data_IF_198151809050
#
_entry.id   IF_198151809050
#
_cell.length_a   1.000
_cell.length_b   1.000
_cell.length_c   1.000
_cell.angle_alpha   90.00
_cell.angle_beta   90.00
_cell.angle_gamma   90.00
#
_symmetry.space_group_name_H-M   'P 1'
#
loop_
_entity.id
_entity.type
_entity.pdbx_description
1 polymer ?
#
# COMPACT_ATOMS: atom_id res chain seq x y z
N UNK A 1 -18.94 26.96 0.45
CA UNK A 1 -19.51 25.70 1.10
C UNK A 1 -20.42 25.30 0.95
N UNK A 2 -21.73 25.74 0.27
CA UNK A 2 -22.78 25.01 -0.35
C UNK A 2 -22.39 24.23 -1.57
N UNK A 3 -21.64 24.60 -2.33
CA UNK A 3 -21.17 23.84 -3.59
C UNK A 3 -20.48 22.78 -3.21
N UNK A 4 -19.80 22.21 -2.48
CA UNK A 4 -18.68 21.18 -1.37
C UNK A 4 -20.01 20.63 -1.53
N UNK A 5 -21.41 20.80 0.26
CA UNK A 5 -21.88 20.05 0.35
C UNK A 5 -22.86 19.28 -0.71
N UNK A 6 -22.93 20.20 -1.76
CA UNK A 6 -23.77 19.60 -3.15
C UNK A 6 -23.24 18.00 -3.62
N UNK A 7 -21.17 18.59 -4.35
CA UNK A 7 -20.57 17.60 -4.88
C UNK A 7 -20.42 16.10 -3.49
N UNK A 8 -20.51 16.59 -2.33
CA UNK A 8 -20.25 15.56 -1.40
C UNK A 8 -21.99 14.79 -1.40
N UNK A 9 -22.74 15.22 -1.96
CA UNK A 9 -24.09 14.46 -1.73
C UNK A 9 -24.35 13.93 -3.26
N UNK A 10 -24.26 14.78 -4.25
CA UNK A 10 -24.12 13.64 -5.45
C UNK A 10 -23.05 12.62 -5.72
N UNK A 11 -21.55 12.68 -4.69
CA UNK A 11 -21.01 11.92 -4.78
C UNK A 11 -21.21 10.50 -4.15
N UNK A 12 -22.12 11.12 -2.98
CA UNK A 12 -23.22 9.54 -2.06
C UNK A 12 -23.94 9.25 -3.19
N UNK A 13 -24.52 9.63 -3.45
CA UNK A 13 -25.84 9.22 -4.72
C UNK A 13 -24.94 8.48 -5.73
N UNK A 14 -24.17 9.00 -6.40
CA UNK A 14 -23.71 8.29 -7.67
C UNK A 14 -23.09 7.04 -6.87
N UNK A 15 -21.83 6.83 -5.48
CA UNK A 15 -21.80 5.84 -5.06
C UNK A 15 -22.60 4.91 -4.57
N UNK A 16 -23.94 5.24 -4.42
CA UNK A 16 -25.08 4.47 -3.76
C UNK A 16 -25.51 3.51 -5.02
N UNK A 17 -25.51 4.73 -5.94
CA UNK A 17 -25.98 4.09 -7.25
C UNK A 17 -25.16 3.02 -8.31
N UNK A 18 -24.04 3.31 -8.00
CA UNK A 18 -22.98 2.35 -8.62
C UNK A 18 -22.81 0.80 -7.67
N UNK A 19 -22.93 1.09 -6.62
CA UNK A 19 -23.15 0.23 -5.68
C UNK A 19 -23.93 -1.10 -5.47
N UNK A 20 -25.40 -0.62 -6.15
CA UNK A 20 -26.39 -1.33 -6.34
C UNK A 20 -26.07 -2.12 -7.49
N UNK A 21 -25.64 -1.59 -8.62
CA UNK A 21 -25.35 -2.34 -10.11
C UNK A 21 -24.19 -2.79 -10.72
N UNK A 22 -23.48 -3.33 -9.30
CA UNK A 22 -22.16 -3.43 -10.68
C UNK A 22 -22.12 -5.17 -10.20
N UNK A 23 -22.04 -5.69 -11.25
CA UNK A 23 -21.82 -6.96 -11.60
C UNK A 23 -20.95 -7.96 -12.08
N UNK A 24 -20.61 -8.80 -11.13
CA UNK A 24 -18.60 -9.13 -12.18
C UNK A 24 -18.93 -9.99 -13.53
N UNK A 25 -17.83 -9.52 -14.21
CA UNK A 25 -17.81 -10.23 -15.52
C UNK A 25 -17.39 -11.54 -15.50
N UNK A 26 -17.18 -12.29 -14.25
CA UNK A 26 -17.09 -13.77 -14.21
C UNK A 26 -18.62 -14.71 -14.31
N UNK A 27 -19.27 -15.43 -14.56
CA UNK A 27 -20.49 -16.22 -13.81
C UNK A 27 -20.05 -17.20 -13.14
N UNK A 28 -20.86 -17.33 -12.28
CA UNK A 28 -20.88 -18.51 -10.66
C UNK A 28 -20.40 -19.98 -11.13
N UNK A 29 -20.69 -20.05 -12.39
CA UNK A 29 -20.47 -21.37 -13.27
C UNK A 29 -19.04 -21.27 -14.20
N UNK A 30 -18.37 -20.04 -13.83
CA UNK A 30 -16.91 -20.16 -14.79
C UNK A 30 -15.78 -21.24 -14.51
N UNK A 31 -15.24 -21.99 -15.53
CA UNK A 31 -14.34 -23.30 -15.28
C UNK A 31 -13.41 -22.97 -15.88
N UNK A 32 -13.28 -21.89 -16.37
CA UNK A 32 -12.17 -21.96 -17.08
C UNK A 32 -11.98 -20.11 -17.35
N UNK A 33 -10.39 -19.97 -16.82
CA UNK A 33 -10.26 -18.42 -16.75
C UNK A 33 -9.13 -18.35 -17.91
N UNK A 34 -9.31 -17.24 -18.45
CA UNK A 34 -7.46 -16.91 -19.15
C UNK A 34 -7.22 -15.52 -18.88
N UNK A 35 -5.71 -15.23 -18.31
CA UNK A 35 -5.48 -13.92 -18.42
C UNK A 35 -3.92 -13.81 -17.80
N UNK A 36 -3.42 -12.55 -17.35
CA UNK A 36 -2.14 -12.08 -17.29
C UNK A 36 -1.37 -12.08 -15.17
N UNK A 37 -0.86 -12.88 -15.26
CA UNK A 37 -0.22 -12.76 -13.78
C UNK A 37 0.39 -11.58 -13.57
N UNK A 38 -0.20 -11.05 -12.59
CA UNK A 38 0.17 -9.73 -12.05
C UNK A 38 0.95 -9.64 -10.49
N UNK A 39 0.50 -10.94 -9.85
CA UNK A 39 1.76 -11.23 -8.71
C UNK A 39 1.04 -12.75 -8.31
N UNK A 40 2.04 -13.19 -7.73
CA UNK A 40 2.12 -14.62 -7.07
C UNK A 40 2.71 -14.36 -5.84
N UNK A 41 2.04 -15.39 -4.77
CA UNK A 41 2.77 -15.51 -3.59
C UNK A 41 2.69 -17.58 -3.72
N UNK A 42 3.71 -17.77 -3.13
CA UNK A 42 3.87 -19.20 -2.31
C UNK A 42 4.10 -19.35 -0.95
N UNK A 43 3.03 -19.80 -0.25
CA UNK A 43 2.37 -20.23 1.02
C UNK A 43 2.24 -21.49 1.41
N UNK A 44 3.58 -22.01 2.07
CA UNK A 44 3.36 -23.56 2.22
C UNK A 44 3.63 -24.27 1.13
N UNK A 45 2.31 -25.50 0.77
CA UNK A 45 2.11 -25.99 -0.55
C UNK A 45 0.93 -24.84 -1.32
N UNK A 46 0.49 -24.29 -0.87
CA UNK A 46 -0.48 -22.94 -1.54
C UNK A 46 0.48 -21.90 -2.75
N UNK A 47 -0.10 -22.03 -3.57
CA UNK A 47 0.34 -20.72 -4.86
C UNK A 47 -0.75 -20.14 -5.18
N UNK A 48 -0.60 -18.47 -4.51
CA UNK A 48 -1.79 -17.75 -4.97
C UNK A 48 -1.20 -17.02 -5.67
N UNK A 49 -2.22 -16.19 -6.95
CA UNK A 49 -1.92 -15.84 -8.45
C UNK A 49 -2.95 -14.54 -8.01
N UNK A 50 -2.53 -13.58 -8.47
CA UNK A 50 -3.51 -12.67 -8.68
C UNK A 50 -3.46 -12.17 -10.17
N UNK A 51 -4.28 -12.54 -10.99
CA UNK A 51 -4.80 -12.71 -12.50
C UNK A 51 -5.61 -11.57 -12.87
N UNK A 52 -4.70 -10.92 -13.87
CA UNK A 52 -5.44 -9.83 -14.58
C UNK A 52 -6.54 -10.51 -16.03
N UNK A 53 -7.44 -10.96 -16.10
CA UNK A 53 -8.00 -11.19 -16.98
C UNK A 53 -9.38 -10.53 -17.19
N UNK A 54 -10.59 -10.83 -17.50
CA UNK A 54 -11.48 -10.10 -17.69
C UNK A 54 -12.01 -8.71 -16.82
N UNK A 55 -11.59 -9.56 -15.60
CA UNK A 55 -11.37 -8.65 -14.28
C UNK A 55 -10.44 -9.38 -13.50
N UNK A 56 -9.78 -8.21 -12.41
CA UNK A 56 -9.16 -8.89 -11.46
C UNK A 56 -9.26 -10.18 -10.75
N UNK A 57 -8.54 -11.52 -10.42
CA UNK A 57 -9.22 -12.42 -9.95
C UNK A 57 -8.27 -13.30 -8.95
N UNK A 58 -7.92 -13.29 -7.39
CA UNK A 58 -7.26 -14.24 -7.32
C UNK A 58 -7.62 -15.75 -7.03
N UNK A 59 -6.25 -16.76 -8.09
CA UNK A 59 -6.39 -17.71 -8.22
C UNK A 59 -5.54 -18.67 -7.38
N UNK A 60 -6.34 -19.85 -6.67
CA UNK A 60 -5.43 -20.89 -5.73
C UNK A 60 -5.10 -21.77 -6.21
N UNK A 61 -3.91 -22.29 -6.41
CA UNK A 61 -3.26 -23.70 -6.46
C UNK A 61 -2.67 -24.57 -5.64
N UNK A 62 -2.81 -25.92 -5.14
CA UNK A 62 -2.56 -26.55 -3.91
C UNK A 62 -1.68 -27.88 -4.75
N UNK A 63 0.10 -27.59 -4.59
CA UNK A 63 1.10 -28.60 -4.68
C UNK A 63 1.02 -29.84 -3.92
N UNK A 64 0.78 -30.92 -4.80
CA UNK A 64 0.67 -32.18 -4.53
C UNK A 64 2.42 -32.80 -3.29
N UNK A 65 3.48 -32.55 -4.04
CA UNK A 65 4.59 -32.43 -3.82
C UNK A 65 5.63 -30.80 -3.90
N UNK A 66 6.42 -31.35 -3.17
CA UNK A 66 7.53 -30.32 -2.84
C UNK A 66 8.75 -30.21 -4.35
N UNK A 67 8.41 -30.65 -5.19
CA UNK A 67 9.62 -31.31 -6.26
C UNK A 67 8.55 -30.42 -7.22
N UNK A 68 6.98 -30.56 -7.41
CA UNK A 68 5.92 -29.83 -8.26
C UNK A 68 6.38 -28.27 -8.14
N UNK A 69 6.60 -28.14 -6.90
CA UNK A 69 6.40 -26.58 -6.15
C UNK A 69 7.75 -25.78 -6.42
N UNK A 70 8.74 -26.54 -6.51
CA UNK A 70 10.07 -26.16 -6.64
C UNK A 70 10.42 -25.71 -8.22
N UNK A 71 9.85 -26.82 -9.12
CA UNK A 71 10.08 -26.93 -10.68
C UNK A 71 9.01 -25.68 -10.89
N UNK A 72 7.52 -25.69 -10.24
CA UNK A 72 7.30 -24.16 -10.68
C UNK A 72 7.29 -22.74 -10.37
N UNK A 73 8.13 -22.76 -9.55
CA UNK A 73 8.97 -21.20 -8.81
C UNK A 73 9.80 -21.69 -10.23
N UNK A 74 10.68 -21.82 -10.65
CA UNK A 74 11.68 -21.74 -11.76
C UNK A 74 11.19 -21.31 -13.03
N UNK A 75 9.61 -21.61 -13.00
CA UNK A 75 8.87 -21.31 -14.17
C UNK A 75 7.89 -19.96 -14.67
N UNK A 76 7.61 -19.65 -13.34
CA UNK A 76 6.83 -18.57 -13.08
C UNK A 76 7.40 -17.77 -13.47
N UNK A 77 6.76 -16.43 -13.98
CA UNK A 77 6.84 -15.05 -14.53
C UNK A 77 6.00 -14.12 -14.42
N UNK A 78 6.09 -13.03 -13.89
CA UNK A 78 5.44 -11.87 -13.62
C UNK A 78 4.47 -11.36 -15.57
N UNK A 79 3.77 -11.38 -15.49
CA UNK A 79 3.00 -11.33 -17.13
C UNK A 79 2.96 -12.01 -18.17
N UNK A 80 3.28 -13.75 -16.96
CA UNK A 80 3.12 -14.52 -18.12
C UNK A 80 1.16 -15.00 -18.48
N UNK A 81 1.07 -14.80 -19.83
CA UNK A 81 -0.35 -15.21 -20.12
C UNK A 81 -0.43 -17.11 -19.59
N UNK A 82 -1.47 -16.88 -18.82
CA UNK A 82 -2.03 -18.06 -17.94
C UNK A 82 -3.52 -18.54 -18.27
N UNK A 83 -3.84 -19.86 -19.08
CA UNK A 83 -5.01 -20.78 -19.04
C UNK A 83 -4.75 -21.53 -17.52
N UNK A 84 -6.51 -21.29 -16.95
CA UNK A 84 -6.42 -22.06 -15.75
C UNK A 84 -7.79 -22.50 -15.69
N UNK A 85 -8.15 -23.89 -15.68
CA UNK A 85 -9.41 -24.81 -15.56
C UNK A 85 -9.71 -25.18 -13.76
N UNK A 86 -10.50 -24.81 -13.54
CA UNK A 86 -11.29 -25.06 -11.99
C UNK A 86 -12.52 -24.78 -11.78
N UNK A 87 -12.82 -24.06 -10.38
CA UNK A 87 -14.11 -23.70 -9.91
C UNK A 87 -14.01 -22.54 -9.39
N UNK A 88 -14.79 -21.69 -9.87
CA UNK A 88 -14.85 -20.08 -9.31
C UNK A 88 -15.87 -20.39 -8.19
N UNK A 89 -15.80 -19.38 -7.08
CA UNK A 89 -16.02 -20.15 -5.50
C UNK A 89 -16.05 -18.07 -5.07
N UNK A 90 -17.04 -17.72 -4.21
CA UNK A 90 -17.87 -16.37 -3.83
C UNK A 90 -17.18 -16.69 -2.48
N UNK A 91 -16.05 -15.85 -2.12
CA UNK A 91 -15.02 -15.68 -0.85
C UNK A 91 -15.75 -15.32 0.46
N UNK A 92 -15.65 -16.64 1.78
CA UNK A 92 -16.89 -16.63 2.67
C UNK A 92 -17.03 -15.03 3.33
N UNK A 93 -17.75 -15.03 4.28
CA UNK A 93 -17.62 -13.96 4.61
C UNK A 93 -17.39 -14.32 6.13
N UNK A 94 -16.80 -13.59 6.84
CA UNK A 94 -16.45 -13.60 8.03
C UNK A 94 -17.91 -14.06 8.87
N UNK A 95 -17.95 -15.09 9.46
CA UNK A 95 -18.70 -15.77 10.53
C UNK A 95 -18.76 -14.91 12.41
N UNK A 96 -17.59 -14.93 12.44
CA UNK A 96 -17.11 -14.29 13.83
C UNK A 96 -16.93 -12.83 14.01
N UNK A 97 -17.60 -12.03 14.65
CA UNK A 97 -17.69 -10.54 14.75
C UNK A 97 -15.99 -10.49 15.30
N UNK A 98 -15.56 -8.90 14.65
CA UNK A 98 -14.47 -8.27 14.31
C UNK A 98 -12.97 -9.04 14.11
N UNK A 99 -13.24 -10.40 13.33
CA UNK A 99 -11.87 -10.55 12.69
C UNK A 99 -11.99 -10.02 11.13
N UNK A 100 -10.43 -10.43 10.80
CA UNK A 100 -10.38 -10.01 9.36
C UNK A 100 -11.35 -10.40 8.03
N UNK A 101 -12.17 -9.43 7.87
CA UNK A 101 -12.91 -9.90 6.29
C UNK A 101 -12.40 -10.07 5.08
N UNK A 102 -12.16 -11.22 5.07
CA UNK A 102 -12.04 -11.55 3.63
C UNK A 102 -12.24 -11.08 2.55
N UNK A 103 -13.56 -11.23 2.47
CA UNK A 103 -14.41 -10.78 0.84
C UNK A 103 -14.53 -9.23 0.82
N UNK A 104 -14.51 -8.58 2.07
CA UNK A 104 -14.31 -7.12 1.93
C UNK A 104 -13.31 -6.67 1.65
N UNK A 105 -12.16 -7.40 1.97
CA UNK A 105 -10.82 -6.86 1.69
C UNK A 105 -10.78 -7.32 0.35
N UNK A 106 -10.81 -8.44 -0.36
CA UNK A 106 -11.04 -8.67 -1.77
C UNK A 106 -11.82 -8.05 -2.51
N UNK A 107 -13.07 -7.26 -2.32
CA UNK A 107 -13.71 -6.54 -2.58
C UNK A 107 -13.24 -4.82 -3.05
N UNK A 108 -12.44 -4.41 -2.04
CA UNK A 108 -11.45 -3.32 -2.10
C UNK A 108 -10.46 -3.42 -3.02
N UNK A 109 -10.49 -4.81 -3.84
CA UNK A 109 -9.52 -4.79 -5.29
C UNK A 109 -10.05 -5.16 -5.76
N UNK A 110 -11.44 -4.87 -6.00
CA UNK A 110 -12.48 -5.50 -7.16
C UNK A 110 -12.26 -6.51 -7.73
N UNK A 111 -12.20 -7.43 -6.77
CA UNK A 111 -12.10 -9.24 -6.96
C UNK A 111 -13.20 -9.74 -5.66
N UNK A 112 -14.06 -10.36 -6.90
CA UNK A 112 -15.58 -10.68 -6.29
C UNK A 112 -15.44 -12.32 -6.19
N UNK A 113 -14.32 -13.02 -6.96
CA UNK A 113 -14.15 -14.35 -6.80
C UNK A 113 -13.15 -14.56 -6.32
N UNK A 114 -13.07 -15.71 -5.99
CA UNK A 114 -12.08 -16.44 -5.90
C UNK A 114 -11.94 -17.71 -6.80
N UNK A 115 -11.14 -18.21 -7.75
CA UNK A 115 -10.53 -19.78 -8.47
C UNK A 115 -9.89 -20.30 -7.73
N UNK A 116 -10.17 -21.71 -7.85
CA UNK A 116 -9.85 -22.81 -7.46
C UNK A 116 -9.25 -23.58 -8.67
N UNK A 117 -8.22 -23.51 -8.94
CA UNK A 117 -7.27 -24.41 -9.98
C UNK A 117 -6.79 -25.81 -9.70
N UNK A 118 -7.33 -26.27 -10.79
CA UNK A 118 -7.63 -27.51 -11.21
C UNK A 118 -6.13 -27.96 -12.10
N UNK A 119 -5.99 -27.39 -13.20
CA UNK A 119 -5.25 -27.14 -14.35
C UNK A 119 -4.52 -25.72 -14.61
N UNK A 120 -3.32 -25.73 -14.51
CA UNK A 120 -2.45 -25.05 -15.00
C UNK A 120 -1.83 -24.97 -16.53
N UNK A 121 -1.89 -24.12 -17.46
CA UNK A 121 -1.12 -24.15 -18.76
C UNK A 121 -0.22 -22.53 -18.99
N UNK A 122 1.00 -22.59 -18.88
CA UNK A 122 1.74 -21.14 -19.01
C UNK A 122 1.85 -20.92 -19.99
N UNK A 123 1.90 -19.69 -20.52
CA UNK A 123 2.16 -19.13 -22.18
C UNK A 123 3.21 -18.29 -21.99
N UNK A 124 4.55 -18.17 -22.25
CA UNK A 124 5.50 -17.21 -22.05
C UNK A 124 5.55 -15.87 -23.36
N UNK A 125 3.99 -15.31 -23.25
CA UNK A 125 4.01 -13.77 -24.05
C UNK A 125 3.65 -13.20 -22.84
N UNK A 126 5.37 -12.02 -22.75
CA UNK A 126 5.01 -11.47 -21.72
C UNK A 126 5.80 -9.88 -22.41
N UNK A 127 4.45 -8.85 -22.08
CA UNK A 127 4.77 -7.59 -22.65
C UNK A 127 6.04 -6.72 -21.97
N UNK A 128 6.66 -5.57 -22.37
CA UNK A 128 7.53 -4.94 -22.15
C UNK A 128 7.57 -4.38 -20.84
N UNK A 129 6.50 -3.96 -20.29
CA UNK A 129 6.77 -3.89 -18.56
C UNK A 129 7.29 -4.74 -17.81
N UNK A 130 6.27 -5.42 -18.00
CA UNK A 130 6.85 -7.04 -17.33
C UNK A 130 8.15 -7.81 -17.45
N UNK A 131 8.70 -6.92 -18.68
CA UNK A 131 9.78 -7.55 -18.94
C UNK A 131 10.85 -6.75 -18.11
N UNK A 132 10.67 -5.63 -17.86
CA UNK A 132 11.53 -4.40 -17.07
C UNK A 132 11.79 -5.16 -15.42
N UNK A 133 10.38 -5.32 -15.23
CA UNK A 133 9.89 -6.09 -13.95
C UNK A 133 10.99 -7.62 -13.51
N UNK A 134 10.71 -8.64 -14.11
CA UNK A 134 10.91 -9.70 -14.25
C UNK A 134 12.63 -9.06 -14.39
N UNK A 135 13.49 -8.63 -15.13
CA UNK A 135 14.83 -8.18 -14.85
C UNK A 135 15.24 -7.22 -14.14
N UNK A 136 14.19 -7.03 -12.47
CA UNK A 136 14.72 -6.41 -11.92
C UNK A 136 14.68 -7.51 -11.01
N UNK A 137 13.54 -8.33 -11.18
CA UNK A 137 13.12 -9.22 -9.80
C UNK A 137 14.50 -10.03 -9.86
N UNK A 138 15.32 -10.59 -10.79
CA UNK A 138 16.00 -11.22 -11.59
C UNK A 138 17.71 -10.42 -10.72
N UNK A 139 17.63 -9.15 -10.92
CA UNK A 139 18.52 -8.36 -10.14
C UNK A 139 19.06 -8.31 -8.42
N UNK A 140 17.57 -8.43 -8.31
CA UNK A 140 17.11 -8.20 -6.88
C UNK A 140 17.89 -9.97 -6.04
N UNK A 141 17.21 -10.79 -6.59
CA UNK A 141 18.00 -12.17 -6.26
C UNK A 141 19.52 -11.85 -5.67
N UNK A 142 19.86 -11.44 -6.53
CA UNK A 142 21.41 -11.18 -6.64
C UNK A 142 22.09 -10.69 -5.14
N UNK A 143 21.27 -10.21 -4.49
CA UNK A 143 21.24 -9.33 -2.68
C UNK A 143 20.70 -9.91 -1.92
N UNK A 144 19.92 -10.86 -1.98
CA UNK A 144 19.23 -11.70 -1.41
C UNK A 144 18.89 -11.00 0.07
N UNK A 145 17.82 -10.15 -0.53
CA UNK A 145 17.67 -9.53 0.74
C UNK A 145 16.15 -8.94 0.44
N UNK A 146 15.20 -9.13 1.18
CA UNK A 146 13.79 -9.12 1.64
C UNK A 146 13.29 -7.31 1.02
N UNK A 147 14.07 -7.02 2.30
CA UNK A 147 14.04 -5.57 2.05
C UNK A 147 13.66 -4.81 0.63
N UNK A 148 14.37 -5.26 -0.37
CA UNK A 148 14.69 -4.59 -1.64
C UNK A 148 13.70 -4.75 -2.47
N UNK A 149 13.07 -6.32 -2.12
CA UNK A 149 11.48 -6.11 -2.71
C UNK A 149 10.69 -5.58 -2.20
N UNK A 150 10.04 -4.99 -0.77
CA UNK A 150 9.32 -4.09 -0.78
C UNK A 150 9.84 -2.81 -0.90
N UNK A 151 11.07 -2.23 -0.95
CA UNK A 151 10.74 -0.70 -1.72
C UNK A 151 10.91 -0.77 -2.99
N UNK A 152 11.84 -1.74 -3.74
CA UNK A 152 11.60 -1.59 -5.29
C UNK A 152 10.50 -1.51 -5.87
N UNK A 153 9.78 -2.98 -5.45
CA UNK A 153 8.31 -3.51 -5.98
C UNK A 153 7.71 -3.53 -5.36
N UNK A 154 7.26 -3.19 -4.23
CA UNK A 154 6.33 -2.92 -3.27
C UNK A 154 5.93 -4.40 -2.78
N UNK A 155 6.81 -5.13 -2.77
CA UNK A 155 6.39 -6.79 -2.52
C UNK A 155 6.88 -7.31 -1.30
N UNK A 156 6.40 -7.18 -0.05
CA UNK A 156 6.14 -7.98 1.35
C UNK A 156 6.13 -9.01 1.17
N UNK A 157 5.88 -9.84 0.23
CA UNK A 157 5.93 -11.56 0.85
C UNK A 157 7.69 -12.13 0.62
N UNK A 158 8.10 -12.01 0.81
CA UNK A 158 10.18 -12.03 0.60
C UNK A 158 9.90 -11.37 1.75
N UNK A 159 9.76 -10.91 2.84
CA UNK A 159 9.62 -10.25 4.69
C UNK A 159 9.36 -11.85 5.45
N UNK A 160 10.30 -12.26 6.32
CA UNK A 160 8.98 -13.10 7.04
C UNK A 160 7.88 -12.88 8.41
N UNK A 161 6.93 -13.85 8.19
CA UNK A 161 5.71 -13.44 8.73
C UNK A 161 5.87 -12.80 10.01
N UNK A 162 7.01 -13.26 11.07
CA UNK A 162 7.46 -12.95 12.05
C UNK A 162 7.62 -11.60 12.42
N UNK A 163 8.62 -11.15 10.90
CA UNK A 163 9.25 -9.88 11.07
C UNK A 163 7.84 -8.51 11.07
N UNK A 164 6.90 -9.26 10.17
CA UNK A 164 5.75 -8.47 9.66
C UNK A 164 4.87 -8.47 10.73
N UNK A 165 4.78 -9.28 11.71
CA UNK A 165 3.67 -9.09 12.81
C UNK A 165 4.52 -8.32 13.76
N UNK A 166 5.51 -8.39 13.98
CA UNK A 166 6.56 -7.73 14.48
C UNK A 166 6.42 -5.68 14.38
N UNK A 167 6.74 -5.81 12.93
CA UNK A 167 6.73 -4.32 12.84
C UNK A 167 4.67 -3.81 12.73
N UNK A 168 4.05 -4.59 12.81
CA UNK A 168 2.43 -4.54 12.89
C UNK A 168 2.19 -4.52 14.35
N UNK A 169 2.96 -4.90 16.00
CA UNK A 169 2.56 -4.75 16.80
C UNK A 169 3.19 -3.80 17.29
N UNK A 170 4.45 -3.32 16.55
CA UNK A 170 5.17 -2.13 17.15
C UNK A 170 4.57 -0.56 16.37
N UNK A 171 3.71 -0.73 15.51
CA UNK A 171 2.72 0.60 14.54
C UNK A 171 3.38 0.99 14.09
N UNK A 172 4.58 0.28 13.52
CA UNK A 172 5.53 0.68 12.27
C UNK A 172 5.64 -0.06 10.90
N UNK A 173 4.57 -0.96 10.82
CA UNK A 173 4.10 -1.88 9.59
C UNK A 173 4.17 -0.64 8.18
N UNK A 174 3.68 0.12 8.46
CA UNK A 174 3.38 1.13 7.53
C UNK A 174 5.10 1.84 6.61
N UNK A 175 6.08 1.01 7.44
CA UNK A 175 7.60 1.73 6.81
C UNK A 175 8.04 0.43 5.79
N UNK A 176 7.15 -0.79 5.89
CA UNK A 176 7.30 -1.55 4.87
C UNK A 176 6.72 -1.50 3.70
N UNK A 177 6.17 -0.67 3.86
CA UNK A 177 4.65 -0.15 2.95
C UNK A 177 5.47 0.50 1.85
N UNK A 178 5.37 0.52 0.66
CA UNK A 178 5.73 2.10 -0.15
C UNK A 178 4.78 3.51 0.42
N UNK A 179 5.09 4.05 0.77
CA UNK A 179 4.10 5.34 1.50
C UNK A 179 4.63 6.44 0.70
N UNK A 180 3.50 7.73 0.89
CA UNK A 180 3.56 8.87 0.23
C UNK A 180 4.79 9.71 0.08
N UNK A 181 5.21 9.76 1.24
CA UNK A 181 6.60 9.98 1.58
C UNK A 181 7.85 9.24 0.69
N UNK A 182 7.85 8.21 0.83
CA UNK A 182 8.86 7.46 -0.19
C UNK A 182 8.72 7.95 -1.70
N UNK A 183 7.61 8.37 -2.40
CA UNK A 183 6.85 8.26 -3.82
C UNK A 183 7.55 10.40 -3.55
N UNK A 184 7.33 10.73 -2.40
CA UNK A 184 7.30 12.01 -2.54
C UNK A 184 8.66 12.76 -2.43
N UNK A 185 9.35 11.79 -1.71
CA UNK A 185 11.51 12.08 -1.11
C UNK A 185 12.07 11.69 -3.00
N UNK A 186 11.26 10.29 -2.95
CA UNK A 186 12.03 10.34 -4.98
C UNK A 186 11.69 10.73 -5.80
N UNK A 187 10.98 11.16 -5.99
CA UNK A 187 10.77 12.15 -7.29
C UNK A 187 10.50 13.91 -6.79
N UNK A 188 10.82 14.08 -5.84
CA UNK A 188 10.86 15.61 -5.34
C UNK A 188 12.44 15.36 -5.57
N UNK A 189 13.45 14.78 -4.96
CA UNK A 189 15.11 14.66 -5.56
C UNK A 189 15.41 14.50 -6.90
N UNK A 190 14.59 13.44 -7.58
CA UNK A 190 14.90 13.52 -9.09
C UNK A 190 14.58 14.63 -9.97
N UNK A 191 13.17 15.41 -9.13
CA UNK A 191 12.77 16.74 -10.28
C UNK A 191 13.84 17.87 -9.78
N UNK A 192 14.13 18.09 -8.81
CA UNK A 192 15.57 18.77 -8.44
C UNK A 192 16.49 18.54 -9.12
N UNK A 193 16.70 17.41 -9.18
CA UNK A 193 18.01 17.08 -9.83
C UNK A 193 18.22 17.36 -11.64
N UNK A 194 16.87 17.12 -11.90
CA UNK A 194 16.56 17.42 -13.15
C UNK A 194 16.04 18.81 -13.79
N UNK A 195 16.23 19.88 -12.86
CA UNK A 195 16.06 21.55 -12.71
C UNK A 195 17.32 22.29 -12.97
N UNK A 196 18.18 21.21 -12.59
CA UNK A 196 20.00 21.56 -12.39
C UNK A 196 20.00 21.62 -13.94
N UNK A 197 19.52 21.03 -15.03
CA UNK A 197 19.76 20.55 -16.40
C UNK A 197 19.03 21.14 -17.07
N UNK A 198 17.56 20.69 -17.48
CA UNK A 198 16.81 20.81 -18.23
C UNK A 198 15.66 21.81 -17.64
N UNK A 199 14.66 22.41 -18.45
CA UNK A 199 13.58 23.22 -18.73
C UNK A 199 12.50 22.93 -18.00
N UNK A 200 12.14 23.46 -16.98
CA UNK A 200 10.56 22.98 -15.94
C UNK A 200 9.46 21.92 -16.47
N UNK A 201 9.47 22.55 -18.16
CA UNK A 201 8.51 21.14 -18.75
C UNK A 201 8.38 20.10 -19.10
N UNK A 202 9.72 20.30 -19.55
CA UNK A 202 10.21 18.84 -19.80
C UNK A 202 10.71 17.86 -18.86
N UNK A 203 10.85 18.26 -17.32
CA UNK A 203 11.56 18.02 -16.25
C UNK A 203 10.18 17.45 -15.56
N UNK A 204 8.37 17.86 -15.67
CA UNK A 204 7.32 17.76 -15.53
C UNK A 204 7.38 16.20 -16.23
N UNK A 205 7.46 16.43 -17.55
CA UNK A 205 7.11 15.23 -18.32
C UNK A 205 7.78 13.69 -18.08
N UNK A 206 9.20 13.85 -17.78
CA UNK A 206 10.09 12.76 -17.51
C UNK A 206 9.76 12.20 -15.91
N UNK A 207 9.41 13.19 -15.21
CA UNK A 207 9.03 13.01 -14.17
C UNK A 207 8.09 11.59 -14.18
N UNK A 208 7.16 12.77 -14.99
CA UNK A 208 5.70 11.60 -14.99
C UNK A 208 5.57 10.96 -15.34
N UNK A 209 6.65 9.90 -16.26
CA UNK A 209 6.87 9.18 -16.91
C UNK A 209 7.50 7.88 -16.00
N UNK A 210 8.80 8.35 -15.68
CA UNK A 210 9.62 7.52 -14.83
C UNK A 210 8.34 7.21 -13.62
N UNK A 211 7.63 8.10 -12.88
CA UNK A 211 6.87 7.88 -11.40
C UNK A 211 5.50 6.80 -12.21
N UNK A 212 5.02 6.75 -13.38
CA UNK A 212 4.09 5.76 -13.70
C UNK A 212 4.95 4.39 -14.03
N UNK A 213 6.24 4.47 -14.27
CA UNK A 213 6.72 3.10 -14.32
C UNK A 213 6.89 2.47 -12.80
N UNK A 214 7.29 3.59 -12.02
CA UNK A 214 7.28 2.86 -10.70
C UNK A 214 6.05 2.87 -9.99
N UNK A 215 4.86 3.35 -10.01
CA UNK A 215 3.85 2.70 -9.71
C UNK A 215 3.46 1.62 -10.06
N UNK A 216 3.41 1.04 -11.74
CA UNK A 216 3.48 -0.20 -12.17
C UNK A 216 4.45 -0.94 -11.39
N UNK A 217 5.44 -1.10 -11.55
CA UNK A 217 6.00 -1.86 -10.57
C UNK A 217 6.11 -2.08 -9.23
N UNK A 218 5.39 -1.20 -8.29
CA UNK A 218 5.02 -1.54 -6.91
C UNK A 218 3.05 -1.78 -6.62
N UNK A 219 2.56 -1.79 -8.32
CA UNK A 219 1.28 -2.54 -8.06
C UNK A 219 0.40 -2.19 -8.16
N UNK A 220 0.42 -0.37 -8.46
CA UNK A 220 -0.74 0.52 -8.15
C UNK A 220 -1.14 0.75 -6.75
N UNK A 221 -0.12 0.59 -5.60
CA UNK A 221 -1.45 0.64 -4.07
C UNK A 221 -2.11 2.18 -4.56
N UNK A 222 -3.03 2.04 -3.50
CA UNK A 222 -4.14 3.47 -3.55
C UNK A 222 -3.31 4.80 -2.76
N UNK A 223 -2.42 4.40 -1.36
CA UNK A 223 -1.40 5.31 -1.25
C UNK A 223 0.02 5.99 -1.99
N UNK A 224 0.26 5.22 -3.44
CA UNK A 224 1.76 5.46 -3.92
C UNK A 224 0.87 6.27 -5.24
N UNK A 225 -0.75 5.61 -5.95
CA UNK A 225 -1.25 6.39 -6.74
C UNK A 225 -1.60 7.81 -6.13
N UNK A 226 -2.26 8.12 -5.04
CA UNK A 226 -2.47 9.45 -4.04
C UNK A 226 -1.51 10.22 -3.79
N UNK A 227 -0.56 9.83 -3.81
CA UNK A 227 0.34 10.46 -3.34
C UNK A 227 1.53 11.09 -5.20
N UNK A 228 1.36 10.52 -5.57
CA UNK A 228 2.17 10.12 -6.73
C UNK A 228 1.23 11.41 -7.75
N UNK A 229 0.16 11.75 -8.10
CA UNK A 229 -0.70 12.39 -8.34
C UNK A 229 -1.08 13.58 -7.92
N UNK A 230 -1.30 13.79 -6.20
CA UNK A 230 -1.26 14.98 -6.03
C UNK A 230 0.79 16.04 -5.72
N UNK A 231 1.64 14.99 -5.94
CA UNK A 231 3.08 15.59 -6.74
C UNK A 231 2.78 15.93 -7.64
N UNK A 232 2.79 15.24 -8.64
CA UNK A 232 2.07 16.07 -9.85
C UNK A 232 1.59 17.11 -10.13
N UNK A 233 -0.08 16.82 -10.09
CA UNK A 233 -1.23 18.17 -9.95
C UNK A 233 0.04 19.45 -9.03
N UNK A 234 0.41 19.23 -8.04
CA UNK A 234 0.98 20.21 -6.82
C UNK A 234 2.05 21.06 -7.45
N UNK A 235 3.06 20.20 -8.93
CA UNK A 235 4.01 20.99 -9.26
C UNK A 235 3.28 21.91 -10.50
N UNK A 236 1.96 21.33 -11.47
CA UNK A 236 1.65 21.78 -12.45
C UNK A 236 1.01 23.18 -11.74
N UNK A 237 0.03 23.19 -10.73
CA UNK A 237 -1.11 23.79 -10.61
C UNK A 237 -1.02 24.25 -8.98
N UNK A 238 -1.01 25.57 -8.98
CA UNK A 238 -1.28 26.27 -7.35
C UNK A 238 -2.79 26.08 -6.78
N UNK A 239 -3.24 24.66 -6.46
CA UNK A 239 -3.81 24.02 -5.81
C UNK A 239 -3.86 24.03 -4.00
N UNK A 240 -4.61 24.38 -3.62
CA UNK A 240 -4.93 23.89 -1.54
C UNK A 240 -4.60 22.55 -1.47
N UNK A 241 -3.88 21.85 -0.99
CA UNK A 241 -3.58 20.32 -0.89
C UNK A 241 -4.64 19.55 -0.54
N UNK A 242 -5.46 20.18 0.68
CA UNK A 242 -6.37 19.74 1.28
C UNK A 242 -7.81 19.39 0.16
N UNK A 243 -7.84 20.44 -0.86
CA UNK A 243 -8.89 20.29 -1.70
C UNK A 243 -8.49 19.49 -2.94
N UNK A 244 -7.35 19.18 -3.13
CA UNK A 244 -6.56 18.29 -3.63
C UNK A 244 -7.27 16.94 -3.56
N UNK A 245 -6.64 16.31 -2.43
CA UNK A 245 -6.97 15.42 -1.57
C UNK A 245 -8.03 15.08 -1.53
N UNK A 246 -9.23 15.67 -0.69
CA UNK A 246 -10.44 15.51 -1.20
C UNK A 246 -11.23 15.27 -2.56
N UNK A 247 -10.47 16.04 -3.32
CA UNK A 247 -10.85 15.34 -4.88
C UNK A 247 -10.40 14.14 -5.22
N UNK A 248 -9.29 13.67 -4.88
CA UNK A 248 -8.51 12.52 -5.20
C UNK A 248 -9.55 11.25 -4.68
N UNK A 249 -9.72 11.71 -3.00
CA UNK A 249 -10.68 10.43 -2.32
C UNK A 249 -11.83 10.50 -3.02
N UNK A 250 -12.41 11.48 -3.53
CA UNK A 250 -13.86 11.03 -4.02
C UNK A 250 -13.47 10.47 -5.44
N UNK A 251 -12.72 10.99 -6.40
CA UNK A 251 -12.34 10.06 -7.30
C UNK A 251 -12.38 8.44 -7.00
N UNK A 252 -11.68 8.34 -6.14
CA UNK A 252 -11.16 7.02 -5.49
C UNK A 252 -12.18 5.50 -5.63
N UNK A 253 -13.52 6.53 -4.59
CA UNK A 253 -14.52 6.13 -4.25
C UNK A 253 -15.80 5.89 -5.05
N UNK A 254 -15.51 7.03 -6.33
CA UNK A 254 -16.47 6.38 -7.71
C UNK A 254 -15.93 5.55 -8.50
N UNK A 255 -14.87 4.95 -8.80
CA UNK A 255 -13.96 4.57 -9.01
C UNK A 255 -13.99 2.78 -8.67
N UNK A 256 -14.12 2.78 -7.12
CA UNK A 256 -14.27 1.42 -6.36
C UNK A 256 -15.00 2.05 -4.78
N UNK A 257 -16.29 2.07 -4.75
CA UNK A 257 -16.55 2.54 -3.47
C UNK A 257 -16.33 1.25 -2.34
N UNK A 258 -15.89 -0.07 -2.41
CA UNK A 258 -15.66 -0.45 -1.28
C UNK A 258 -14.34 -0.28 -0.85
N UNK A 259 -13.51 0.59 -1.68
CA UNK A 259 -11.80 1.09 -1.02
C UNK A 259 -12.53 1.58 0.76
N UNK A 260 -13.62 1.74 1.27
CA UNK A 260 -13.90 2.12 2.26
C UNK A 260 -14.13 1.18 3.56
N UNK A 261 -13.67 0.13 2.92
CA UNK A 261 -13.25 -1.27 3.77
C UNK A 261 -11.45 -1.26 3.62
N UNK A 262 -10.77 -0.58 2.80
CA UNK A 262 -9.45 -0.79 2.84
C UNK A 262 -8.85 -0.26 3.95
N UNK A 263 -8.31 -0.68 4.92
CA UNK A 263 -7.69 0.27 5.57
C UNK A 263 -5.82 0.63 5.33
N UNK A 264 -5.50 0.33 4.49
CA UNK A 264 -4.27 1.39 3.57
C UNK A 264 -5.10 2.12 3.19
N UNK A 265 -6.41 2.08 2.75
CA UNK A 265 -6.83 3.78 1.90
C UNK A 265 -7.45 4.58 2.99
N UNK A 266 -8.13 3.93 4.15
CA UNK A 266 -8.16 5.05 4.98
C UNK A 266 -7.33 5.90 5.84
N UNK A 267 -6.57 4.79 6.24
CA UNK A 267 -5.38 5.11 7.04
C UNK A 267 -4.38 6.40 5.92
N UNK A 268 -4.09 6.17 4.88
CA UNK A 268 -3.52 7.15 3.77
C UNK A 268 -3.73 8.49 3.34
N UNK A 269 -5.54 8.43 3.52
CA UNK A 269 -6.21 9.70 3.34
C UNK A 269 -6.05 10.45 4.52
N UNK A 270 -7.14 9.25 5.86
CA UNK A 270 -6.97 10.47 6.89
C UNK A 270 -5.73 10.97 7.48
N UNK A 271 -4.22 10.20 7.45
CA UNK A 271 -3.36 10.92 8.04
C UNK A 271 -2.69 12.03 7.83
N UNK A 272 -2.50 11.50 5.89
CA UNK A 272 -2.66 12.64 5.16
C UNK A 272 -3.40 13.64 5.09
N UNK A 273 -4.05 14.34 5.55
CA UNK A 273 -5.85 15.08 5.83
C UNK A 273 -5.47 15.60 7.63
N UNK A 274 -5.08 15.04 8.25
CA UNK A 274 -4.75 16.10 9.64
C UNK A 274 -3.26 16.51 9.23
N UNK A 275 -2.64 15.56 8.41
CA UNK A 275 -0.89 16.40 8.51
C UNK A 275 -0.71 17.46 7.71
N UNK A 276 -2.19 18.14 6.17
CA UNK A 276 -2.22 19.14 5.82
C UNK A 276 -3.07 20.03 6.92
N UNK A 277 -3.84 19.82 7.59
CA UNK A 277 -4.72 20.60 8.58
C UNK A 277 -3.77 21.21 9.70
N UNK A 278 -3.15 20.34 10.44
CA UNK A 278 -2.51 20.50 11.26
C UNK A 278 -1.11 21.20 11.17
N UNK A 279 -0.58 21.81 9.76
CA UNK A 279 0.86 21.42 9.22
C UNK A 279 1.03 22.81 10.30
N UNK A 280 0.70 23.14 10.71
CA UNK A 280 1.42 24.94 11.24
C UNK A 280 1.82 24.23 12.77
N UNK A 281 1.07 23.21 13.62
CA UNK A 281 1.79 22.53 14.54
C UNK A 281 3.12 21.83 14.14
N UNK A 282 3.50 21.73 12.99
CA UNK A 282 4.85 20.98 12.60
C UNK A 282 5.82 21.79 11.99
N UNK A 283 6.10 22.90 13.37
CA UNK A 283 7.08 23.71 12.86
C UNK A 283 8.31 23.98 14.25
N UNK A 284 9.30 24.04 14.12
CA UNK A 284 10.93 23.92 14.79
C UNK A 284 11.95 23.37 14.45
N UNK A 285 12.33 22.97 15.18
CA UNK A 285 13.37 22.05 14.86
C UNK A 285 13.26 20.99 14.06
N UNK A 286 14.29 19.55 13.51
CA UNK A 286 14.18 18.69 12.99
C UNK A 286 13.33 17.91 13.76
N UNK A 287 13.74 17.75 15.41
CA UNK A 287 13.59 16.41 16.39
C UNK A 287 11.87 16.91 16.62
N UNK A 288 11.39 18.16 16.55
CA UNK A 288 9.92 18.61 16.95
C UNK A 288 8.70 18.57 15.90
N UNK A 289 9.34 18.48 14.49
CA UNK A 289 9.06 18.37 13.30
C UNK A 289 8.45 16.91 13.18
N UNK A 290 9.45 15.75 13.33
CA UNK A 290 9.41 15.01 13.49
C UNK A 290 8.29 13.70 14.34
N UNK A 291 8.32 14.54 15.33
CA UNK A 291 7.83 14.10 17.15
C UNK A 291 5.94 14.80 16.74
N UNK A 292 6.22 15.98 15.94
CA UNK A 292 4.82 16.60 15.90
C UNK A 292 4.13 15.90 14.86
N UNK A 293 4.80 15.41 13.75
CA UNK A 293 3.93 14.68 12.44
C UNK A 293 3.75 13.12 13.18
N UNK A 294 4.71 12.48 13.86
CA UNK A 294 3.95 11.04 14.79
C UNK A 294 3.25 11.11 15.62
N UNK A 295 3.15 12.10 16.00
CA UNK A 295 1.59 12.53 17.02
C UNK A 295 0.35 12.66 15.79
N UNK A 296 0.39 13.34 15.30
CA UNK A 296 -0.57 13.97 14.64
C UNK A 296 -1.00 12.59 13.81
N UNK A 297 -0.22 11.97 13.07
CA UNK A 297 -0.09 10.80 12.19
C UNK A 297 -0.73 9.40 13.23
N UNK A 298 -0.20 9.45 14.23
CA UNK A 298 -0.79 8.65 15.44
C UNK A 298 -2.35 8.73 15.98
N UNK A 299 -2.75 10.36 16.31
CA UNK A 299 -4.05 10.42 16.20
C UNK A 299 -4.89 10.35 15.79
N UNK A 300 -4.65 10.73 14.58
CA UNK A 300 -5.23 10.60 13.32
C UNK A 300 -5.86 8.89 12.79
N UNK A 301 -4.86 8.11 12.96
CA UNK A 301 -4.87 6.64 12.43
C UNK A 301 -5.49 5.64 13.41
N UNK A 302 -4.88 6.11 14.76
CA UNK A 302 -5.61 5.55 16.30
C UNK A 302 -7.27 4.91 16.13
N UNK A 303 -8.00 5.69 15.46
CA UNK A 303 -9.84 4.92 15.38
C UNK A 303 -9.73 4.01 14.57
N UNK A 304 -8.97 4.06 13.41
CA UNK A 304 -9.07 3.05 12.48
C UNK A 304 -7.97 1.67 12.93
N UNK A 305 -6.96 2.10 13.75
CA UNK A 305 -6.23 0.49 13.91
C UNK A 305 -6.91 0.29 15.34
N UNK A 306 -7.75 0.52 16.06
CA UNK A 306 -8.50 0.10 17.12
C UNK A 306 -9.56 -0.47 16.51
N UNK A 307 -10.42 -0.35 15.30
CA UNK A 307 -11.15 -0.78 14.83
C UNK A 307 -10.61 -2.35 13.93
N UNK A 308 -9.66 -2.27 13.70
CA UNK A 308 -9.23 -3.31 12.95
C UNK A 308 -8.48 -4.35 13.65
N UNK A 309 -7.56 -4.00 14.75
CA UNK A 309 -6.79 -4.81 15.40
C UNK A 309 -7.02 -4.78 17.02
N UNK A 310 -7.48 -4.03 17.33
CA UNK A 310 -8.29 -3.95 18.53
C UNK A 310 -7.08 -4.04 19.72
N UNK A 311 -5.82 -3.28 19.14
CA UNK A 311 -4.93 -2.97 20.39
C UNK A 311 -4.55 -1.61 19.61
N UNK A 312 -3.48 -1.07 20.36
CA UNK A 312 -2.68 -0.40 19.88
C UNK A 312 -1.61 -0.13 20.87
N UNK A 313 -0.38 0.56 20.19
CA UNK A 313 0.56 0.68 21.06
C UNK A 313 1.29 1.92 20.98
N UNK A 314 1.32 2.72 21.87
CA UNK A 314 2.11 4.16 22.14
C UNK A 314 3.36 4.09 22.18
N UNK A 315 3.86 3.57 22.15
CA UNK A 315 5.52 3.77 21.72
C UNK A 315 6.02 3.79 20.34
N UNK A 316 4.84 3.19 19.52
CA UNK A 316 4.60 4.05 18.03
C UNK A 316 5.25 5.31 17.63
N UNK A 317 4.93 6.16 18.45
CA UNK A 317 5.36 7.61 18.10
C UNK A 317 6.67 7.45 18.44
N UNK A 318 7.48 6.90 19.25
CA UNK A 318 8.94 7.10 19.68
C UNK A 318 9.66 6.12 18.60
N UNK A 319 9.01 5.07 18.02
CA UNK A 319 9.72 4.34 17.34
C UNK A 319 9.69 4.91 16.00
N UNK A 320 8.84 5.46 15.55
CA UNK A 320 8.51 6.49 14.25
C UNK A 320 9.52 7.54 14.20
N UNK A 321 10.21 8.12 15.35
CA UNK A 321 10.82 8.99 15.32
C UNK A 321 12.37 8.74 15.16
N UNK A 322 12.69 7.30 15.42
CA UNK A 322 14.01 6.47 15.00
C UNK A 322 13.61 5.88 13.53
N UNK A 323 12.60 5.28 13.41
CA UNK A 323 12.51 4.24 11.83
C UNK A 323 12.56 4.84 11.02
N UNK A 324 11.32 6.26 11.12
CA UNK A 324 11.23 6.58 9.97
C UNK A 324 12.20 7.33 9.04
N UNK A 325 13.09 8.09 9.65
CA UNK A 325 14.11 9.05 9.55
C UNK A 325 15.31 7.96 8.75
N UNK A 326 15.34 6.67 9.55
CA UNK A 326 16.59 5.46 9.64
C UNK A 326 15.75 5.06 8.18
N UNK A 327 14.49 4.45 7.66
CA UNK A 327 14.17 4.05 6.60
C UNK A 327 14.10 4.79 5.38
N UNK A 328 13.32 5.99 5.65
CA UNK A 328 13.17 6.59 4.82
C UNK A 328 14.43 7.53 3.67
N UNK A 329 14.86 7.99 4.82
CA UNK A 329 16.39 8.88 4.15
C UNK A 329 17.35 7.92 4.66
N UNK A 330 17.81 6.75 4.41
CA UNK A 330 19.06 5.91 4.48
C UNK A 330 18.83 4.70 3.70
N UNK A 331 18.05 3.82 4.58
CA UNK A 331 17.80 2.29 3.74
C UNK A 331 16.79 2.63 2.08
N UNK A 332 15.76 2.88 2.44
CA UNK A 332 15.08 3.17 1.03
C UNK A 332 16.05 4.10 -0.12
N UNK A 333 16.55 5.02 0.12
CA UNK A 333 17.85 5.44 -1.30
C UNK A 333 18.47 4.89 -1.18
N UNK A 334 19.15 4.36 -0.04
CA UNK A 334 20.36 3.24 -0.82
C UNK A 334 19.60 2.04 -1.22
N UNK A 335 18.41 1.89 -1.37
CA UNK A 335 17.84 0.79 -2.02
C UNK A 335 18.15 0.85 -3.55
N UNK A 336 17.86 2.04 -3.94
CA UNK A 336 18.11 2.28 -5.28
C UNK A 336 19.74 2.32 -5.93
N UNK A 337 20.07 3.40 -5.04
CA UNK A 337 21.71 3.32 -5.24
C UNK A 337 22.53 2.10 -5.30
N UNK A 338 21.79 1.23 -4.81
CA UNK A 338 22.84 -0.51 -4.28
C UNK A 338 22.29 -0.98 -5.58
N UNK A 339 21.20 -1.06 -6.62
CA UNK A 339 20.61 -1.54 -7.42
C UNK A 339 21.15 -0.53 -8.78
N UNK A 340 21.65 0.13 -8.32
CA UNK A 340 22.08 0.91 -10.02
C UNK A 340 23.62 0.99 -10.12
N UNK A 341 24.17 0.81 -8.88
CA UNK A 341 25.71 0.73 -8.65
C UNK A 341 26.43 -0.33 -8.12
N UNK A 342 25.49 -1.97 -8.21
CA UNK A 342 25.93 -3.06 -7.58
C UNK A 342 26.36 -2.72 -6.26
N UNK A 343 26.19 -2.19 -5.23
CA UNK A 343 26.39 -1.70 -4.01
C UNK A 343 26.25 -3.22 -2.79
N UNK A 344 26.32 -4.17 -3.44
CA UNK A 344 25.71 -4.99 -2.23
C UNK A 344 26.09 -5.47 -1.37
N UNK A 345 27.66 -5.25 -1.27
CA UNK A 345 28.56 -5.41 0.34
C UNK A 345 27.88 -3.93 1.31
N UNK A 346 27.74 -2.79 0.62
CA UNK A 346 27.57 -1.28 1.34
C UNK A 346 26.09 -1.93 2.02
N UNK A 347 24.93 -2.46 0.97
CA UNK A 347 23.42 -2.43 1.32
C UNK A 347 23.57 -3.42 2.41
N UNK A 348 23.99 -4.39 2.49
CA UNK A 348 23.90 -5.54 4.00
C UNK A 348 24.38 -5.11 4.60
N UNK A 349 25.63 -4.04 4.94
CA UNK A 349 25.95 -3.80 6.01
C UNK A 349 25.09 -2.96 6.69
N UNK A 350 24.42 -1.92 6.07
CA UNK A 350 23.37 -1.20 6.62
C UNK A 350 22.15 -2.21 6.94
N UNK A 351 21.66 -2.99 6.07
CA UNK A 351 20.82 -3.75 6.45
C UNK A 351 20.99 -4.67 8.02
N UNK A 352 21.91 -5.43 7.79
CA UNK A 352 22.07 -5.69 9.38
C UNK A 352 22.39 -5.11 10.55
N UNK A 353 22.50 -3.61 10.63
CA UNK A 353 22.84 -2.55 11.09
C UNK A 353 21.23 -2.48 11.63
N UNK A 354 20.42 -2.07 10.67
CA UNK A 354 18.60 -2.10 10.74
C UNK A 354 18.28 -2.73 11.14
N UNK A 355 18.33 -4.16 11.34
CA UNK A 355 17.87 -5.33 11.91
C UNK A 355 18.47 -6.17 13.10
N UNK A 356 19.74 -5.12 13.27
CA UNK A 356 20.26 -5.54 15.04
C UNK A 356 19.62 -4.23 15.50
N UNK A 357 19.66 -3.35 15.47
CA UNK A 357 18.39 -2.50 16.11
C UNK A 357 17.25 -2.56 16.37
N UNK A 358 16.98 -2.85 14.86
CA UNK A 358 15.44 -3.21 15.26
C UNK A 358 14.96 -4.57 16.30
N UNK A 359 15.86 -5.49 15.93
CA UNK A 359 15.83 -6.82 17.00
C UNK A 359 15.69 -6.17 18.51
N UNK A 360 17.40 -5.39 18.85
CA UNK A 360 17.53 -5.07 20.10
C UNK A 360 16.01 -4.19 21.02
N UNK A 361 15.45 -3.47 19.84
CA UNK A 361 14.48 -2.20 20.44
C UNK A 361 13.17 -3.42 20.69
N UNK A 362 12.68 -4.21 19.72
CA UNK A 362 11.85 -5.00 19.80
C UNK A 362 12.02 -6.20 20.89
N UNK A 363 12.96 -6.58 21.46
CA UNK A 363 13.21 -7.39 22.39
C UNK A 363 12.88 -6.86 23.76
N UNK A 364 12.96 -5.79 24.09
CA UNK A 364 12.78 -4.49 24.89
C UNK A 364 11.47 -4.26 25.18
N UNK A 365 10.85 -3.97 24.20
CA UNK A 365 9.53 -4.03 23.83
C UNK A 365 7.80 -4.81 24.05
N UNK A 366 8.51 -5.99 24.11
CA UNK A 366 7.52 -7.34 24.66
C UNK A 366 6.61 -7.12 25.53
N UNK A 367 7.31 -6.13 26.49
CA UNK A 367 6.58 -6.05 27.80
C UNK A 367 5.30 -5.06 27.76
N UNK A 368 5.07 -4.24 26.83
CA UNK A 368 4.50 -2.90 26.53
C UNK A 368 3.26 -3.28 25.74
N UNK A 369 3.00 -4.15 25.34
CA UNK A 369 1.47 -4.37 24.79
C UNK A 369 0.01 -3.89 26.01
N UNK A 370 -0.35 -3.21 25.85
CA UNK A 370 -1.65 -2.88 26.58
C UNK A 370 -2.75 -2.98 25.81
N UNK A 371 -3.89 -4.32 25.60
CA UNK A 371 -5.02 -4.83 25.04
C UNK A 371 -5.45 -3.64 25.47
N UNK A 372 -5.56 -2.69 24.89
CA UNK A 372 -6.93 -1.44 25.10
C UNK A 372 -8.09 -1.96 24.47
N UNK A 373 -9.18 -2.68 25.51
CA UNK A 373 -10.40 -2.44 25.51
C UNK A 373 -10.98 -1.38 25.39
N UNK A 374 -10.89 -0.51 24.49
CA UNK A 374 -11.50 0.90 24.20
C UNK A 374 -12.61 0.32 23.68
N UNK A 375 -13.59 0.80 24.39
CA UNK A 375 -15.30 1.00 24.16
C UNK A 375 -15.76 1.44 22.88
N UNK A 376 -16.89 1.28 22.30
CA UNK A 376 -17.40 1.40 20.75
C UNK A 376 -17.97 2.99 21.13
N UNK A 377 -18.06 3.60 21.57
CA UNK A 377 -18.00 4.97 22.26
C UNK A 377 -16.81 5.53 21.53
N UNK A 378 -15.67 5.31 21.81
CA UNK A 378 -14.63 6.46 21.01
C UNK A 378 -14.73 6.49 19.36
N UNK A 379 -15.35 5.34 19.10
CA UNK A 379 -15.22 5.32 17.61
C UNK A 379 -16.70 6.19 17.31
N UNK A 380 -17.61 6.56 18.07
CA UNK A 380 -18.68 7.57 18.05
C UNK A 380 -18.26 9.03 18.13
N UNK A 381 -17.37 8.97 19.16
CA UNK A 381 -16.88 10.26 19.29
C UNK A 381 -15.43 11.18 18.16
N UNK A 382 -15.13 9.89 17.52
CA UNK A 382 -14.54 10.47 16.35
C UNK A 382 -15.43 10.42 14.66
N UNK A 383 -16.48 9.93 14.85
CA UNK A 383 -17.67 10.11 13.92
C UNK A 383 -18.06 11.32 14.37
N UNK A 384 -18.47 11.96 15.52
CA UNK A 384 -18.49 13.55 15.92
C UNK A 384 -17.22 14.34 15.64
N UNK A 385 -16.03 14.03 15.68
CA UNK A 385 -15.22 14.83 15.49
C UNK A 385 -14.70 15.08 13.85
N UNK A 386 -15.52 13.97 13.21
CA UNK A 386 -15.45 14.64 11.77
C UNK A 386 -16.63 15.68 11.72
N UNK A 387 -17.85 15.66 12.22
CA UNK A 387 -18.57 16.70 11.97
C UNK A 387 -18.20 17.68 12.64
N UNK A 388 -17.09 17.87 13.34
CA UNK A 388 -16.83 19.02 14.32
C UNK A 388 -16.04 20.13 13.67
N UNK A 389 -15.16 19.42 12.65
CA UNK A 389 -14.48 19.47 11.70
C UNK A 389 -14.34 20.83 10.55
N UNK A 390 -15.39 20.93 10.14
CA UNK A 390 -16.14 21.78 9.40
C UNK A 390 -16.66 23.25 10.87
N UNK A 391 -16.42 22.91 11.82
CA UNK A 391 -16.79 24.04 12.90
C UNK A 391 -15.59 24.65 13.09
N UNK A 392 -14.63 23.85 13.72
CA UNK A 392 -13.70 24.32 14.20
C UNK A 392 -12.41 25.32 12.86
N UNK A 393 -13.03 24.84 11.57
CA UNK A 393 -12.87 25.97 10.65
C UNK A 393 -13.16 27.30 10.20
N UNK A 394 -14.29 28.03 11.06
CA UNK A 394 -15.11 28.97 11.15
C UNK A 394 -14.77 29.94 12.20
N UNK A 395 -13.91 29.44 13.02
CA UNK A 395 -13.32 30.02 14.33
C UNK A 395 -11.60 30.35 14.21
N UNK A 396 -10.67 29.89 12.89
CA UNK A 396 -9.93 30.47 12.42
C UNK A 396 -9.61 30.74 11.34
#
# INVERSE_FOLDING_TARGET
>A
MKKLKIILGLSLIIILIFNLNYKSKYNDSATYIEGIIDKYKFDGSKLSLEVLGKERIVCNYYFDTIEEKESFKKKIKYGQTIYLEGKINIPNENTNFKLFNYRKYLLSKKIYYVFNIEKIEIKNNINLLYKIKNHLVKKLDKFNSPYLYAFILGDTNYIEEDIKESFQNNGISHLLAISGMHITFLFNGLYNLLNKIKKRKTNIIIVTILLFIYLFLVGFSTSSIRAGTMFIILKIKKIKPYKLLLTIFFLFLIYNPYLIFSQSFLLSFVVTFYLIIFKDLIKGNYFKKTLMTSLIAFIAGTPIIIYNYNSINLLSILLNLLFVPLISYIIFPLSFLSLLFNLKKTYTFFINIFEYIFNFIIYSNTAYMAPIKLAKNICKFYILLFDIIPVAYKII
#
